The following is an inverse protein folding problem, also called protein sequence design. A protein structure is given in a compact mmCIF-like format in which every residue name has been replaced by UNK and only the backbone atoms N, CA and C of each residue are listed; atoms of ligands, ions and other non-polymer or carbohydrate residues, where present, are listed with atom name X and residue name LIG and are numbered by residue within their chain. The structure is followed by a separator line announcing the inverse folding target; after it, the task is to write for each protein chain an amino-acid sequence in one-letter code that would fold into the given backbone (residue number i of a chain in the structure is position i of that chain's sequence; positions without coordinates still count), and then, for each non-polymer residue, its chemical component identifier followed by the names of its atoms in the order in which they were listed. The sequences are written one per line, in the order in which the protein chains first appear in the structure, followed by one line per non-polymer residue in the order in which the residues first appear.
data_IF_813916281172
#
_entry.id   IF_813916281172
#
_cell.length_a   1.000
_cell.length_b   1.000
_cell.length_c   1.000
_cell.angle_alpha   90.00
_cell.angle_beta   90.00
_cell.angle_gamma   90.00
#
_symmetry.space_group_name_H-M   'P 1'
#
loop_
_entity.id
_entity.type
_entity.pdbx_description
1 polymer ?
#
# COMPACT_ATOMS: atom_id res chain seq x y z
N UNK A 1 -10.13 -15.64 -2.16
CA UNK A 1 -9.18 -15.50 -1.80
C UNK A 1 -7.90 -15.72 -2.24
N UNK A 2 -6.80 -14.92 -2.21
CA UNK A 2 -5.63 -15.22 -2.71
C UNK A 2 -4.73 -15.28 -1.53
N UNK A 3 -3.36 -16.48 -1.56
CA UNK A 3 -3.04 -16.73 -0.32
C UNK A 3 -1.38 -17.13 -1.10
N UNK A 4 -0.07 -16.39 -0.37
CA UNK A 4 0.93 -16.94 -0.39
C UNK A 4 1.15 -17.64 0.91
N UNK A 5 2.03 -18.43 0.60
CA UNK A 5 2.58 -19.18 1.71
C UNK A 5 4.27 -19.33 1.65
N UNK A 6 5.38 -18.66 2.48
CA UNK A 6 6.25 -18.68 2.45
C UNK A 6 7.01 -18.78 0.50
N UNK A 7 6.25 -17.99 0.14
CA UNK A 7 6.84 -17.58 -1.52
C UNK A 7 8.35 -16.98 -1.27
N UNK A 8 9.40 -17.39 -2.21
CA UNK A 8 10.45 -17.37 -2.17
C UNK A 8 10.71 -16.61 -4.06
N UNK A 9 11.88 -15.89 -4.09
CA UNK A 9 12.15 -15.40 -5.89
C UNK A 9 13.54 -15.65 -5.89
N UNK A 10 14.07 -16.40 -6.57
CA UNK A 10 15.34 -15.43 -6.84
C UNK A 10 15.79 -15.73 -8.42
N UNK A 11 16.32 -14.71 -8.63
CA UNK A 11 16.93 -14.24 -9.93
C UNK A 11 18.54 -14.12 -9.58
N UNK A 12 19.24 -15.65 -10.15
CA UNK A 12 20.36 -15.45 -9.83
C UNK A 12 20.90 -15.73 -8.06
N UNK A 13 21.88 -14.18 -8.45
CA UNK A 13 22.15 -13.88 -7.05
C UNK A 13 21.12 -12.77 -6.01
N UNK A 14 20.47 -12.30 -6.56
CA UNK A 14 19.41 -11.54 -6.57
C UNK A 14 17.90 -12.20 -5.75
N UNK A 15 17.83 -12.20 -4.20
CA UNK A 15 16.90 -12.61 -3.80
C UNK A 15 15.55 -11.14 -3.92
N UNK A 16 14.68 -11.66 -4.87
CA UNK A 16 13.43 -10.59 -4.98
C UNK A 16 12.55 -10.31 -3.41
N UNK A 17 12.47 -11.98 -3.40
CA UNK A 17 11.33 -12.53 -2.42
C UNK A 17 11.48 -13.59 -1.47
N UNK A 18 11.37 -13.46 -0.15
CA UNK A 18 12.43 -13.80 0.89
C UNK A 18 11.29 -14.80 1.92
N UNK A 19 10.37 -15.20 1.40
CA UNK A 19 9.12 -16.28 2.49
C UNK A 19 8.62 -15.41 2.63
N UNK A 20 8.04 -15.15 1.67
CA UNK A 20 6.70 -13.86 1.50
C UNK A 20 5.55 -14.97 2.32
N UNK A 21 4.83 -14.65 2.95
CA UNK A 21 3.22 -14.87 3.29
C UNK A 21 2.10 -13.51 3.41
N UNK A 22 1.25 -13.77 2.61
CA UNK A 22 0.37 -12.76 3.11
C UNK A 22 -0.89 -12.98 2.14
N UNK A 23 -2.58 -12.87 2.16
CA UNK A 23 -3.18 -12.92 2.39
C UNK A 23 -4.04 -12.06 1.57
N UNK A 24 -5.30 -12.14 -0.04
CA UNK A 24 -5.96 -11.00 -0.51
C UNK A 24 -7.36 -11.56 -0.03
N UNK A 25 -8.21 -11.00 0.93
CA UNK A 25 -9.68 -11.21 0.77
C UNK A 25 -10.72 -11.27 -0.51
N UNK A 26 -11.25 -11.75 -0.74
CA UNK A 26 -12.23 -11.23 -1.65
C UNK A 26 -13.11 -9.75 -1.62
N UNK A 27 -12.86 -9.41 -2.49
CA UNK A 27 -14.20 -8.05 -2.72
C UNK A 27 -13.03 -6.73 -1.72
N UNK A 28 -13.24 -5.59 -2.40
CA UNK A 28 -12.54 -4.35 -2.21
C UNK A 28 -11.24 -4.11 -3.00
N UNK A 29 -10.47 -3.40 -2.00
CA UNK A 29 -8.92 -3.20 -3.25
C UNK A 29 -7.82 -2.97 -1.64
N UNK A 30 -7.18 -4.13 -2.33
CA UNK A 30 -5.47 -4.32 -1.28
C UNK A 30 -4.82 -3.57 -2.17
N UNK A 31 -3.56 -2.73 -1.30
CA UNK A 31 -2.28 -1.87 -1.92
C UNK A 31 -1.05 -3.17 -1.50
N UNK A 32 -0.24 -3.02 -3.04
CA UNK A 32 0.32 -3.81 -1.89
C UNK A 32 1.50 -2.83 -1.92
N UNK A 33 2.27 -2.23 -1.03
CA UNK A 33 2.77 -1.30 -0.77
C UNK A 33 4.64 -1.38 -0.63
N UNK A 34 5.37 -0.45 -1.10
CA UNK A 34 7.01 -0.78 -0.97
C UNK A 34 8.12 0.31 -1.62
N UNK A 35 9.17 0.28 -1.39
CA UNK A 35 9.94 1.14 -2.35
C UNK A 35 10.22 0.33 -3.82
N UNK A 36 10.55 1.10 -4.52
CA UNK A 36 11.19 0.47 -6.05
C UNK A 36 12.00 -1.04 -5.28
N UNK A 37 12.37 -1.47 -5.72
CA UNK A 37 13.25 -3.24 -5.97
C UNK A 37 12.47 -4.16 -4.84
N UNK A 38 11.47 -3.21 -4.17
CA UNK A 38 10.93 -3.93 -2.93
C UNK A 38 10.46 -5.66 -2.85
N UNK A 39 10.24 -6.03 -4.37
CA UNK A 39 10.22 -7.35 -5.01
C UNK A 39 8.22 -7.50 -4.98
N UNK A 40 7.52 -5.93 -5.06
CA UNK A 40 5.95 -6.08 -5.52
C UNK A 40 5.79 -6.25 -7.14
N UNK A 41 6.04 -5.79 -7.61
CA UNK A 41 6.16 -6.87 -9.30
C UNK A 41 6.35 -8.14 -9.39
N UNK A 42 7.70 -8.58 -8.69
CA UNK A 42 7.50 -9.98 -8.79
C UNK A 42 6.61 -10.62 -8.02
N UNK A 43 5.97 -10.33 -7.09
CA UNK A 43 4.84 -11.09 -6.52
C UNK A 43 3.61 -10.48 -7.17
N UNK A 44 3.35 -9.72 -7.82
CA UNK A 44 2.13 -9.60 -8.73
C UNK A 44 2.51 -10.62 -9.91
N UNK A 45 3.62 -11.00 -10.13
CA UNK A 45 3.48 -11.75 -11.50
C UNK A 45 3.62 -13.17 -11.17
N UNK A 46 3.98 -13.28 -9.81
CA UNK A 46 3.67 -14.67 -9.57
C UNK A 46 2.02 -14.81 -9.30
N UNK A 47 1.92 -13.72 -8.45
CA UNK A 47 0.24 -13.92 -8.57
C UNK A 47 -0.62 -14.26 -9.52
N UNK A 48 -0.40 -13.51 -10.36
CA UNK A 48 -1.14 -13.95 -12.21
C UNK A 48 -0.83 -15.02 -12.87
N UNK A 49 0.32 -15.80 -12.41
CA UNK A 49 0.92 -16.91 -13.16
C UNK A 49 2.05 -16.36 -14.18
N UNK A 50 2.12 -15.67 -14.18
CA UNK A 50 3.43 -14.94 -15.12
C UNK A 50 4.36 -15.26 -14.82
N UNK A 51 5.01 -15.81 -13.73
CA UNK A 51 6.00 -16.27 -12.79
C UNK A 51 5.91 -17.50 -12.30
N UNK A 52 6.74 -18.02 -11.96
CA UNK A 52 6.72 -19.02 -10.94
C UNK A 52 7.64 -18.87 -9.28
N UNK A 53 7.14 -18.91 -8.52
CA UNK A 53 7.84 -19.04 -7.31
C UNK A 53 9.24 -20.45 -7.58
N UNK A 54 10.51 -19.86 -6.89
CA UNK A 54 11.72 -21.03 -6.39
C UNK A 54 11.29 -21.53 -5.34
N UNK A 55 10.58 -21.10 -4.70
CA UNK A 55 9.93 -21.80 -3.28
C UNK A 55 8.54 -21.43 -3.03
N UNK A 56 7.74 -22.16 -1.58
CA UNK A 56 6.90 -21.78 -1.26
C UNK A 56 5.78 -22.04 -2.19
N UNK A 57 4.28 -21.48 -2.34
CA UNK A 57 3.29 -21.92 -2.63
C UNK A 57 1.94 -20.65 -2.53
N UNK A 58 1.45 -20.80 -3.78
CA UNK A 58 0.48 -19.81 -3.95
C UNK A 58 -1.07 -20.30 -4.16
N UNK A 59 -2.00 -19.80 -3.67
CA UNK A 59 -3.55 -20.78 -3.40
C UNK A 59 -4.37 -19.45 -4.00
N UNK A 60 -5.43 -20.33 -4.84
CA UNK A 60 -6.26 -19.45 -5.02
C UNK A 60 -7.87 -20.00 -4.66
N UNK A 61 -8.28 -19.45 -3.72
CA UNK A 61 -9.45 -20.09 -3.39
C UNK A 61 -8.98 -21.56 -2.98
N UNK A 62 -8.01 -21.51 -2.11
CA UNK A 62 -7.88 -23.12 -1.31
C UNK A 62 -7.06 -23.90 -2.58
N UNK A 63 -7.06 -23.80 -3.24
CA UNK A 63 -6.59 -24.46 -4.51
C UNK A 63 -5.14 -23.88 -4.97
N UNK A 64 -4.00 -24.92 -4.61
CA UNK A 64 -2.64 -24.61 -5.57
C UNK A 64 -2.74 -23.86 -6.90
N UNK A 65 -2.08 -22.58 -7.40
CA UNK A 65 -2.11 -21.71 -8.06
C UNK A 65 -0.86 -21.74 -8.95
N UNK A 66 -0.55 -22.31 -9.94
CA UNK A 66 0.46 -22.85 -10.73
C UNK A 66 0.41 -21.49 -12.45
N UNK A 67 1.38 -21.47 -12.94
CA UNK A 67 1.50 -20.67 -14.57
C UNK A 67 0.67 -21.77 -15.02
N UNK A 68 0.72 -23.12 -14.82
CA UNK A 68 -0.33 -24.32 -15.96
C UNK A 68 -1.84 -23.74 -15.49
N UNK A 69 -2.44 -23.39 -13.82
CA UNK A 69 -3.55 -22.76 -14.17
C UNK A 69 -4.31 -22.47 -14.64
N UNK A 70 -4.20 -22.80 -16.02
CA UNK A 70 -5.42 -21.93 -17.30
C UNK A 70 -6.45 -21.44 -16.87
N UNK A 71 -7.10 -22.12 -16.17
CA UNK A 71 -8.57 -22.16 -15.86
C UNK A 71 -8.78 -20.75 -14.90
N UNK A 72 -7.94 -21.53 -13.67
CA UNK A 72 -7.62 -20.08 -12.70
C UNK A 72 -6.89 -18.32 -12.91
N UNK A 73 -6.21 -18.43 -14.41
CA UNK A 73 -5.78 -17.35 -14.67
C UNK A 73 -6.55 -16.33 -15.72
N UNK A 74 -7.62 -17.11 -15.76
CA UNK A 74 -8.95 -16.94 -16.41
C UNK A 74 -9.85 -15.72 -15.70
N UNK A 75 -9.53 -16.24 -14.12
CA UNK A 75 -10.55 -14.91 -12.94
C UNK A 75 -9.77 -14.13 -12.83
N UNK A 76 -8.08 -13.96 -13.29
CA UNK A 76 -7.68 -12.50 -13.10
C UNK A 76 -7.32 -11.78 -14.04
N UNK A 77 -7.04 -10.10 -14.40
CA UNK A 77 -7.02 -9.26 -15.04
C UNK A 77 -5.45 -9.06 -14.75
N UNK A 78 -4.41 -8.65 -15.72
CA UNK A 78 -3.35 -8.00 -15.65
C UNK A 78 -3.08 -6.99 -16.10
N UNK A 79 -2.58 -5.56 -15.53
CA UNK A 79 -2.47 -4.76 -16.02
C UNK A 79 -0.79 -4.37 -15.05
N UNK A 80 0.30 -4.70 -16.01
CA UNK A 80 1.56 -4.14 -15.90
C UNK A 80 1.89 -3.06 -15.55
N UNK A 81 2.96 -2.39 -15.27
CA UNK A 81 3.27 -0.90 -15.28
C UNK A 81 4.15 -0.25 -16.98
N UNK A 82 4.03 -1.30 -17.44
CA UNK A 82 4.32 -0.76 -18.69
C UNK A 82 3.67 -2.03 -19.93
N UNK A 83 2.05 -1.59 -20.00
CA UNK A 83 1.37 -2.67 -20.63
C UNK A 83 1.70 -2.94 -22.72
N UNK A 84 1.80 -3.95 -22.87
CA UNK A 84 2.17 -4.27 -23.81
C UNK A 84 1.62 -4.59 -24.87
N UNK A 85 1.05 -2.52 -25.38
CA UNK A 85 0.15 -2.26 -26.15
C UNK A 85 0.44 -2.62 -27.76
N UNK A 86 -0.26 -2.86 -28.62
CA UNK A 86 -0.05 -2.76 -29.87
C UNK A 86 -0.08 -1.50 -31.01
N UNK A 87 0.69 -0.74 -30.52
CA UNK A 87 0.52 0.63 -31.18
C UNK A 87 0.01 1.18 -32.57
N UNK A 88 0.19 0.18 -33.35
CA UNK A 88 -0.39 0.74 -34.82
C UNK A 88 -1.75 -0.07 -34.93
N UNK A 89 -2.32 -0.85 -33.85
CA UNK A 89 -3.76 -1.09 -33.55
C UNK A 89 -4.78 0.08 -33.59
N UNK A 90 -5.92 -0.02 -33.89
CA UNK A 90 -7.47 0.45 -33.55
C UNK A 90 -7.47 0.44 -31.92
N UNK A 91 -7.64 0.67 -30.80
CA UNK A 91 -7.87 0.45 -29.68
C UNK A 91 -9.39 -0.52 -29.66
N UNK A 92 -10.20 -0.28 -30.73
CA UNK A 92 -11.20 -1.20 -30.59
C UNK A 92 -10.70 -2.73 -30.97
N UNK A 93 -9.81 -2.93 -31.95
CA UNK A 93 -9.82 -4.00 -33.06
C UNK A 93 -8.42 -4.34 -32.21
N UNK A 94 -8.00 -4.29 -31.13
CA UNK A 94 -7.13 -4.40 -29.98
C UNK A 94 -8.21 -5.68 -28.83
N UNK A 95 -8.72 -4.74 -28.86
CA UNK A 95 -9.59 -5.01 -27.77
C UNK A 95 -10.25 -6.30 -28.13
N UNK A 96 -11.53 -6.43 -29.85
CA UNK A 96 -11.68 -7.17 -30.39
C UNK A 96 -10.80 -8.54 -30.68
N UNK A 97 -9.27 -8.29 -30.51
CA UNK A 97 -8.22 -9.48 -30.88
C UNK A 97 -8.80 -9.99 -29.74
N UNK A 98 -8.23 -9.64 -28.56
CA UNK A 98 -8.31 -9.54 -26.95
C UNK A 98 -9.25 -10.77 -26.33
N UNK A 99 -10.45 -10.21 -26.99
CA UNK A 99 -11.86 -10.76 -27.04
C UNK A 99 -11.74 -12.08 -27.35
N UNK A 100 -11.79 -12.03 -28.55
CA UNK A 100 -11.72 -13.62 -29.31
C UNK A 100 -10.40 -14.67 -28.64
N UNK A 101 -9.32 -13.91 -28.37
CA UNK A 101 -8.33 -15.03 -27.75
C UNK A 101 -9.01 -15.60 -26.34
N UNK A 102 -9.82 -14.80 -25.83
CA UNK A 102 -10.60 -15.65 -24.53
C UNK A 102 -11.69 -16.89 -25.00
N UNK A 103 -12.05 -16.43 -26.04
CA UNK A 103 -13.35 -17.15 -26.79
C UNK A 103 -14.84 -16.35 -26.56
N UNK A 104 -14.60 -15.13 -26.50
CA UNK A 104 -15.80 -14.13 -26.11
C UNK A 104 -16.02 -13.61 -27.52
N UNK A 105 -17.34 -12.93 -27.57
CA UNK A 105 -17.76 -12.39 -29.04
C UNK A 105 -17.44 -10.81 -29.15
N UNK A 106 -16.75 -10.23 -29.74
CA UNK A 106 -16.22 -8.88 -30.09
C UNK A 106 -17.29 -8.05 -29.82
N UNK A 107 -18.40 -8.10 -30.37
CA UNK A 107 -19.46 -7.29 -30.74
C UNK A 107 -20.46 -7.08 -29.37
N UNK A 108 -20.26 -7.96 -28.38
CA UNK A 108 -21.09 -7.84 -27.36
C UNK A 108 -19.61 -7.25 -26.25
N UNK A 109 -18.66 -7.82 -26.13
CA UNK A 109 -17.87 -7.50 -24.81
C UNK A 109 -16.85 -6.38 -25.20
N UNK A 110 -16.64 -6.01 -26.52
CA UNK A 110 -16.22 -4.61 -26.72
C UNK A 110 -16.30 -3.54 -26.39
N UNK A 111 -17.74 -2.79 -26.65
CA UNK A 111 -18.65 -2.02 -26.34
C UNK A 111 -18.83 -1.51 -24.78
N UNK A 112 -18.52 -2.90 -24.41
CA UNK A 112 -19.20 -3.00 -22.67
C UNK A 112 -17.75 -2.79 -22.39
N UNK A 113 -16.29 -3.09 -22.40
CA UNK A 113 -15.33 -2.79 -21.55
C UNK A 113 -14.76 -1.59 -22.25
N UNK A 114 -15.13 -0.87 -22.93
CA UNK A 114 -14.97 0.64 -23.62
C UNK A 114 -15.71 1.21 -22.97
N UNK A 115 -16.90 0.86 -22.65
CA UNK A 115 -18.34 1.79 -21.92
C UNK A 115 -17.37 1.74 -20.50
N UNK A 116 -17.01 1.32 -19.97
CA UNK A 116 -16.88 0.54 -18.71
C UNK A 116 -15.45 1.93 -17.99
N UNK A 117 -14.87 1.77 -19.15
CA UNK A 117 -12.74 2.25 -19.64
C UNK A 117 -12.97 3.81 -19.28
N UNK A 118 -14.58 3.84 -19.95
CA UNK A 118 -14.44 5.56 -20.48
C UNK A 118 -13.51 5.41 -21.87
N UNK A 119 -13.47 4.52 -23.02
CA UNK A 119 -13.02 4.56 -24.40
C UNK A 119 -13.92 5.47 -25.26
N UNK A 120 -15.12 5.21 -25.15
CA UNK A 120 -15.72 5.38 -26.45
C UNK A 120 -15.53 7.07 -27.33
N UNK A 121 -14.63 7.63 -26.93
CA UNK A 121 -14.20 8.84 -28.30
C UNK A 121 -12.70 8.48 -28.60
N UNK A 122 -12.12 7.58 -27.99
CA UNK A 122 -11.34 7.28 -28.52
C UNK A 122 -11.02 5.41 -29.18
N UNK A 123 -12.29 4.86 -28.86
CA UNK A 123 -11.91 3.38 -29.58
C UNK A 123 -11.60 3.73 -30.62
N UNK A 124 -11.77 4.07 -31.91
CA UNK A 124 -11.14 3.75 -32.95
C UNK A 124 -10.35 4.56 -33.39
N UNK A 125 -9.17 5.52 -32.89
CA UNK A 125 -7.97 5.98 -32.71
C UNK A 125 -6.93 5.20 -32.74
N UNK A 126 -5.65 4.87 -33.61
CA UNK A 126 -4.55 4.27 -33.21
C UNK A 126 -3.99 4.14 -31.89
N UNK A 127 -3.54 2.98 -31.03
CA UNK A 127 -3.56 3.35 -30.13
C UNK A 127 -1.94 4.35 -29.46
N UNK A 128 -0.88 4.09 -30.64
CA UNK A 128 0.14 5.31 -30.23
C UNK A 128 -0.52 6.97 -30.23
N UNK A 129 -1.34 7.25 -30.97
CA UNK A 129 -1.76 8.98 -30.84
C UNK A 129 -2.79 9.13 -29.81
N UNK A 130 -2.90 7.74 -28.74
CA UNK A 130 -3.49 8.53 -27.01
C UNK A 130 -2.48 8.80 -26.67
N UNK A 131 -3.05 9.54 -25.75
CA UNK A 131 -2.71 9.95 -24.66
C UNK A 131 -1.77 9.16 -23.36
N UNK A 132 -0.85 8.77 -22.37
CA UNK A 132 -0.45 8.04 -21.64
C UNK A 132 -1.86 7.69 -20.84
N UNK A 133 -2.54 8.81 -20.45
CA UNK A 133 -3.76 8.10 -19.87
C UNK A 133 -5.09 7.39 -20.27
N UNK A 134 -5.30 7.49 -21.42
CA UNK A 134 -6.23 6.60 -22.21
C UNK A 134 -5.21 5.67 -23.29
N UNK A 135 -3.98 5.46 -23.37
CA UNK A 135 -3.58 3.98 -23.35
C UNK A 135 -3.35 3.62 -21.93
N UNK A 136 -3.08 3.50 -20.50
CA UNK A 136 -3.43 3.09 -19.62
C UNK A 136 -5.17 3.10 -19.58
N UNK A 137 -5.74 3.28 -19.90
CA UNK A 137 -7.26 3.02 -19.71
C UNK A 137 -7.69 1.91 -21.21
N UNK A 138 -6.77 1.81 -22.02
CA UNK A 138 -6.73 0.51 -23.07
C UNK A 138 -5.82 -0.77 -22.69
N UNK A 139 -4.92 -0.28 -21.57
CA UNK A 139 -4.30 -1.76 -20.99
C UNK A 139 -5.72 -1.77 -19.70
N UNK A 140 -5.77 -1.02 -19.46
CA UNK A 140 -7.16 -1.42 -17.88
C UNK A 140 -8.36 -2.47 -18.47
N UNK A 141 -8.75 -2.15 -20.15
CA UNK A 141 -9.73 -3.00 -20.71
C UNK A 141 -9.56 -3.95 -21.78
N UNK A 142 -8.31 -4.23 -21.40
CA UNK A 142 -7.33 -5.42 -21.80
C UNK A 142 -7.63 -6.30 -20.66
N UNK A 143 -7.16 -6.00 -19.63
CA UNK A 143 -7.47 -6.65 -18.35
C UNK A 143 -8.64 -6.97 -17.63
N UNK A 144 -9.68 -6.25 -18.50
CA UNK A 144 -11.05 -6.49 -17.95
C UNK A 144 -11.90 -7.06 -19.41
N UNK A 145 -11.13 -7.42 -20.49
CA UNK A 145 -12.08 -7.77 -21.36
C UNK A 145 -12.69 -9.33 -21.14
N UNK A 146 -12.57 -9.91 -20.56
CA UNK A 146 -12.45 -11.21 -19.97
C UNK A 146 -13.67 -11.40 -18.49
N UNK A 147 -13.66 -10.17 -18.47
CA UNK A 147 -14.14 -10.22 -16.95
C UNK A 147 -13.90 -11.00 -15.85
N UNK A 148 -12.86 -10.71 -15.64
CA UNK A 148 -11.97 -11.31 -14.16
C UNK A 148 -12.92 -10.84 -13.34
N UNK A 149 -12.99 -11.67 -11.93
CA UNK A 149 -12.96 -11.57 -10.26
C UNK A 149 -12.21 -10.82 -9.92
N UNK A 150 -10.76 -11.27 -10.91
CA UNK A 150 -9.68 -10.45 -9.59
C UNK A 150 -9.17 -9.83 -10.81
N UNK A 151 -8.79 -8.42 -10.28
CA UNK A 151 -8.03 -7.25 -10.94
C UNK A 151 -6.65 -7.04 -10.34
N UNK A 152 -5.45 -7.20 -11.05
CA UNK A 152 -3.68 -7.08 -10.66
C UNK A 152 -3.76 -5.98 -11.36
N UNK A 153 -3.01 -4.46 -10.62
CA UNK A 153 -2.77 -3.49 -11.33
C UNK A 153 -1.14 -2.95 -10.70
N UNK A 154 -0.16 -3.47 -11.60
CA UNK A 154 1.34 -2.59 -11.24
C UNK A 154 1.29 -1.18 -11.68
N UNK A 155 1.13 -0.26 -10.79
CA UNK A 155 1.86 0.91 -10.31
C UNK A 155 0.77 1.69 -11.38
N UNK A 156 -0.86 2.07 -11.68
CA UNK A 156 -1.81 1.93 -12.33
C UNK A 156 -1.85 3.31 -12.76
N UNK A 157 -1.27 4.12 -11.95
CA UNK A 157 -0.97 6.04 -11.84
C UNK A 157 0.29 6.40 -12.31
N UNK A 158 1.26 5.63 -12.80
CA UNK A 158 2.53 6.07 -12.77
C UNK A 158 2.66 6.58 -13.99
N UNK A 159 3.13 8.12 -13.48
CA UNK A 159 3.30 9.23 -14.91
C UNK A 159 2.51 9.88 -15.23
N UNK A 160 0.95 9.64 -15.03
CA UNK A 160 -0.39 10.76 -15.31
C UNK A 160 -0.18 12.09 -14.67
N UNK A 161 -0.85 13.18 -15.50
CA UNK A 161 -1.11 13.88 -14.30
C UNK A 161 -2.57 13.90 -13.40
N UNK A 162 -2.53 15.00 -12.51
CA UNK A 162 -3.27 15.08 -11.13
C UNK A 162 -4.39 14.62 -11.86
N UNK A 163 -4.88 15.26 -12.78
CA UNK A 163 -6.41 14.73 -13.06
C UNK A 163 -6.69 13.77 -13.42
N UNK A 164 -5.65 12.97 -14.70
CA UNK A 164 -5.83 11.50 -15.09
C UNK A 164 -5.58 10.64 -14.11
N UNK A 165 -4.96 10.97 -12.42
CA UNK A 165 -5.01 9.95 -11.60
C UNK A 165 -6.34 10.26 -11.21
N UNK A 166 -6.71 11.19 -10.83
CA UNK A 166 -8.59 11.34 -10.25
C UNK A 166 -9.39 9.83 -11.18
N UNK A 167 -9.10 9.97 -12.17
CA UNK A 167 -9.79 9.75 -12.87
C UNK A 167 -9.65 8.25 -12.79
N UNK A 168 -9.10 7.98 -12.93
CA UNK A 168 -7.96 6.32 -13.27
C UNK A 168 -8.55 5.92 -11.61
N UNK A 169 -8.36 6.84 -10.87
CA UNK A 169 -9.09 6.17 -9.51
C UNK A 169 -10.22 6.31 -8.77
N UNK A 170 -11.31 6.97 -9.63
CA UNK A 170 -12.79 6.64 -9.73
C UNK A 170 -12.86 5.43 -10.40
N UNK A 171 -12.71 5.13 -11.66
CA UNK A 171 -12.62 3.91 -12.55
C UNK A 171 -12.15 2.84 -11.22
N UNK A 172 -11.08 2.93 -10.91
CA UNK A 172 -10.54 1.96 -10.09
C UNK A 172 -11.57 1.37 -8.69
N UNK A 173 -11.98 2.41 -7.80
CA UNK A 173 -13.32 2.26 -7.00
C UNK A 173 -14.52 1.48 -7.88
N UNK A 174 -14.94 2.21 -8.68
CA UNK A 174 -15.76 1.35 -9.55
C UNK A 174 -16.07 0.07 -10.00
N UNK A 175 -14.93 -0.11 -10.53
CA UNK A 175 -14.32 -1.98 -10.84
C UNK A 175 -14.29 -2.89 -9.24
N UNK A 176 -13.96 -1.66 -8.27
CA UNK A 176 -14.05 -2.37 -6.88
C UNK A 176 -15.25 -2.92 -6.04
N UNK A 177 -16.52 -2.25 -6.91
CA UNK A 177 -17.56 -2.67 -5.91
C UNK A 177 -18.07 -3.66 -6.50
N UNK A 178 -17.39 -4.48 -7.48
CA UNK A 178 -18.10 -6.07 -7.85
C UNK A 178 -17.14 -6.75 -8.18
N UNK A 179 -15.31 -6.42 -8.13
CA UNK A 179 -14.54 -7.36 -7.81
C UNK A 179 -12.95 -6.78 -6.70
N UNK A 180 -12.68 -8.07 -7.07
CA UNK A 180 -10.84 -7.80 -5.52
C UNK A 180 -9.86 -6.89 -6.85
N UNK A 181 -9.57 -6.10 -5.97
CA UNK A 181 -8.44 -5.05 -6.81
C UNK A 181 -7.25 -5.27 -5.90
N UNK A 182 -6.33 -5.75 -6.35
CA UNK A 182 -4.95 -5.71 -6.15
C UNK A 182 -3.86 -4.89 -6.67
N UNK A 183 -3.50 -3.88 -6.49
CA UNK A 183 -2.96 -2.67 -7.16
C UNK A 183 -1.19 -2.55 -5.83
N UNK A 184 -0.26 -2.35 -6.92
CA UNK A 184 0.91 -2.03 -6.60
C UNK A 184 1.34 -0.34 -6.30
N UNK A 185 1.70 0.11 -5.38
CA UNK A 185 2.14 1.56 -5.65
C UNK A 185 3.46 1.56 -4.34
N UNK A 186 3.99 2.61 -4.70
CA UNK A 186 5.03 3.33 -3.67
C UNK A 186 4.09 4.62 -3.07
N UNK A 187 3.17 5.11 -3.68
CA UNK A 187 2.69 6.52 -3.37
C UNK A 187 1.58 6.47 -2.32
N UNK A 188 1.57 6.85 -0.76
CA UNK A 188 1.01 7.08 0.09
C UNK A 188 -0.42 7.33 0.10
N UNK A 189 -0.47 8.58 -0.30
CA UNK A 189 -1.63 9.01 -0.84
C UNK A 189 -2.45 8.39 -2.19
N UNK A 190 -2.17 7.03 -2.83
CA UNK A 190 -2.62 6.19 -3.54
C UNK A 190 -3.89 5.30 -2.51
N UNK A 191 -3.21 4.51 -1.89
CA UNK A 191 -3.26 3.85 -0.72
C UNK A 191 -4.16 4.90 -0.13
N UNK A 192 -4.14 5.65 0.61
CA UNK A 192 -5.00 6.18 1.96
C UNK A 192 -6.42 6.47 0.68
N UNK A 193 -6.23 6.84 -0.64
CA UNK A 193 -7.03 7.22 -1.12
C UNK A 193 -8.05 5.72 -1.92
N UNK A 194 -7.46 4.85 -1.84
CA UNK A 194 -8.10 3.68 -2.48
C UNK A 194 -8.18 2.53 -1.53
N UNK A 195 -7.13 2.19 -1.23
CA UNK A 195 -7.37 1.07 -0.13
C UNK A 195 -7.97 0.52 0.88
N UNK A 196 -8.58 -0.30 1.24
CA UNK A 196 -9.32 -1.02 2.76
C UNK A 196 -8.04 -1.91 3.62
N UNK A 197 -7.48 -2.01 3.03
CA UNK A 197 -6.28 -2.99 3.05
C UNK A 197 -4.71 -2.93 2.66
N UNK A 198 -3.48 -3.15 3.28
CA UNK A 198 -2.53 -3.28 2.56
C UNK A 198 -1.26 -3.85 3.43
N UNK A 199 -0.66 -4.54 2.36
CA UNK A 199 0.70 -5.28 2.35
C UNK A 199 1.75 -4.41 1.98
N UNK A 200 2.71 -4.23 3.22
CA UNK A 200 3.71 -3.38 2.97
C UNK A 200 4.90 -4.53 2.84
N UNK A 201 5.46 -4.86 1.55
CA UNK A 201 6.26 -5.36 1.22
C UNK A 201 8.16 -4.72 1.29
N UNK A 202 8.70 -4.52 1.85
CA UNK A 202 10.08 -4.29 2.35
C UNK A 202 11.83 -5.09 2.03
N UNK A 203 12.53 -5.06 1.10
CA UNK A 203 13.39 -6.12 0.73
C UNK A 203 13.18 -7.73 0.38
N UNK A 204 11.89 -8.06 -0.37
CA UNK A 204 11.67 -8.67 -0.72
C UNK A 204 11.04 -9.75 0.74
N UNK A 205 10.34 -9.18 1.91
CA UNK A 205 9.73 -9.88 2.86
C UNK A 205 8.43 -8.25 3.00
N UNK A 206 7.42 -9.16 3.58
CA UNK A 206 6.24 -9.06 4.43
C UNK A 206 6.64 -7.54 5.51
N UNK A 207 6.66 -7.07 5.85
CA UNK A 207 6.71 -5.56 7.11
C UNK A 207 5.23 -5.60 7.79
N UNK A 208 4.15 -5.92 7.07
CA UNK A 208 3.00 -5.38 7.82
C UNK A 208 2.00 -5.89 6.72
N UNK A 209 1.10 -6.25 7.12
CA UNK A 209 -0.15 -6.20 6.74
C UNK A 209 -1.73 -6.87 7.36
N UNK A 210 -2.55 -5.60 7.03
CA UNK A 210 -3.73 -5.32 7.85
C UNK A 210 -4.89 -4.75 7.02
N UNK A 211 -5.53 -4.09 7.51
CA UNK A 211 -6.40 -2.95 7.34
C UNK A 211 -5.94 -1.40 7.46
N UNK A 212 -5.97 -1.04 7.08
CA UNK A 212 -4.95 0.37 6.28
C UNK A 212 -5.82 1.58 7.71
N UNK A 213 -6.63 0.90 8.45
CA UNK A 213 -6.58 1.85 9.78
C UNK A 213 -5.79 1.61 11.00
N UNK A 214 -5.51 -0.05 11.17
CA UNK A 214 -4.74 -0.40 11.39
C UNK A 214 -3.03 0.13 11.35
N UNK A 215 -2.88 0.35 9.94
CA UNK A 215 -1.64 0.98 9.48
C UNK A 215 -1.66 2.26 9.63
N UNK A 216 -2.15 2.75 9.68
CA UNK A 216 -2.41 4.56 10.58
C UNK A 216 -2.27 4.61 11.85
N UNK A 217 -2.53 3.30 12.67
CA UNK A 217 -2.26 3.89 14.37
C UNK A 217 -0.75 3.42 14.69
N UNK A 218 0.22 3.33 13.36
CA UNK A 218 1.43 2.79 13.71
C UNK A 218 1.52 1.04 13.94
N UNK A 219 0.40 0.44 13.30
CA UNK A 219 0.62 -0.94 13.03
C UNK A 219 1.71 -1.90 12.65
N UNK A 220 2.72 -2.61 13.12
CA UNK A 220 3.38 -3.08 12.82
C UNK A 220 4.84 -2.52 13.76
N UNK A 221 4.69 -0.98 13.90
CA UNK A 221 6.05 -0.25 14.89
C UNK A 221 6.06 -0.95 16.05
N UNK A 222 7.71 -1.26 16.69
CA UNK A 222 7.96 -1.97 17.68
C UNK A 222 7.57 -0.68 18.63
N UNK A 223 6.90 0.65 18.47
CA UNK A 223 6.60 1.68 20.06
C UNK A 223 5.42 1.86 18.86
N UNK A 224 4.22 2.31 19.86
CA UNK A 224 2.72 2.70 19.88
C UNK A 224 2.81 3.80 19.55
N UNK A 225 1.40 4.26 18.97
CA UNK A 225 1.50 5.67 18.27
C UNK A 225 0.96 6.35 19.50
N UNK A 226 2.04 7.57 19.35
CA UNK A 226 2.29 8.39 20.32
C UNK A 226 1.03 9.28 20.82
N UNK A 227 1.24 9.93 21.96
CA UNK A 227 0.12 10.35 22.56
C UNK A 227 0.77 11.66 22.76
N UNK A 228 0.38 12.79 22.12
CA UNK A 228 0.68 14.37 22.25
C UNK A 228 -0.47 14.74 23.50
N UNK A 229 0.64 15.19 24.08
CA UNK A 229 0.19 16.17 25.84
C UNK A 229 0.50 17.59 25.46
N UNK A 230 -0.22 18.61 25.65
CA UNK A 230 0.03 19.68 25.49
C UNK A 230 -0.49 20.47 27.10
N UNK A 231 0.74 20.78 28.02
CA UNK A 231 0.45 21.41 29.37
C UNK A 231 0.92 22.74 29.78
N UNK A 232 0.73 23.34 30.63
CA UNK A 232 1.52 24.38 31.15
C UNK A 232 1.63 24.03 32.82
N UNK A 233 2.31 24.93 33.21
CA UNK A 233 2.48 25.11 34.58
C UNK A 233 3.29 24.03 35.22
N UNK A 234 4.32 23.93 34.65
CA UNK A 234 5.05 22.70 35.27
C UNK A 234 6.46 22.74 34.03
N UNK A 235 7.53 22.50 35.26
CA UNK A 235 9.27 22.82 34.54
C UNK A 235 8.94 21.36 34.04
N UNK A 236 9.55 21.16 32.08
CA UNK A 236 10.15 20.79 31.56
C UNK A 236 11.14 19.44 32.06
N UNK A 237 11.77 19.61 32.91
CA UNK A 237 12.28 18.19 33.46
C UNK A 237 11.23 17.50 34.63
N UNK A 238 10.63 18.60 35.09
CA UNK A 238 9.61 17.51 36.24
C UNK A 238 8.78 16.90 35.11
N UNK A 239 8.16 17.18 34.20
CA UNK A 239 7.11 16.87 33.43
C UNK A 239 8.00 15.76 32.58
N UNK A 240 9.28 15.65 31.78
CA UNK A 240 9.62 14.17 31.68
C UNK A 240 9.65 13.15 31.95
N UNK A 241 10.08 13.60 33.55
CA UNK A 241 10.50 12.25 34.89
C UNK A 241 8.51 11.77 35.12
N UNK A 242 7.89 12.62 34.78
CA UNK A 242 6.81 11.90 35.52
C UNK A 242 5.72 11.49 34.13
N UNK A 243 5.93 11.55 33.16
CA UNK A 243 5.34 11.14 32.33
C UNK A 243 6.39 9.55 32.14
N UNK A 244 8.11 9.64 32.31
CA UNK A 244 8.57 8.26 31.84
C UNK A 244 8.22 7.39 32.93
N UNK A 245 7.89 8.01 34.27
CA UNK A 245 7.22 6.83 35.43
C UNK A 245 5.94 6.26 35.07
N UNK A 246 5.05 6.65 34.12
CA UNK A 246 3.70 5.76 33.87
C UNK A 246 4.16 4.70 33.38
N UNK A 247 3.12 3.58 33.75
CA UNK A 247 3.86 2.23 33.39
C UNK A 247 3.30 2.37 31.78
N UNK A 248 3.79 1.34 31.24
CA UNK A 248 3.39 1.09 29.82
C UNK A 248 4.24 2.35 28.83
N UNK A 249 4.60 3.58 29.64
CA UNK A 249 5.59 4.35 28.77
C UNK A 249 6.66 3.72 28.37
N UNK A 250 6.88 3.89 26.66
CA UNK A 250 8.46 3.76 26.62
C UNK A 250 9.65 4.50 26.13
N UNK A 251 9.07 5.55 26.23
CA UNK A 251 10.03 6.79 25.49
C UNK A 251 9.11 8.39 26.04
N UNK A 252 9.60 9.70 26.27
CA UNK A 252 9.56 10.73 26.24
C UNK A 252 9.75 11.65 25.40
N UNK A 253 9.62 12.32 24.31
CA UNK A 253 10.18 13.52 23.64
C UNK A 253 9.86 14.79 23.97
N UNK A 254 10.39 16.22 24.20
CA UNK A 254 9.65 16.82 24.75
C UNK A 254 9.83 17.75 23.17
N UNK A 255 8.92 18.46 22.94
CA UNK A 255 8.95 19.25 21.78
C UNK A 255 8.89 20.63 21.87
N UNK A 256 9.41 21.49 20.66
CA UNK A 256 9.63 22.66 20.60
C UNK A 256 8.36 23.29 20.31
N UNK A 257 7.64 24.62 21.08
CA UNK A 257 6.06 25.06 20.70
C UNK A 257 6.26 25.60 19.38
N UNK A 258 5.47 25.14 18.33
CA UNK A 258 5.35 25.75 17.24
C UNK A 258 5.92 25.08 15.69
N UNK A 259 7.14 23.78 16.21
CA UNK A 259 7.13 23.20 14.95
C UNK A 259 6.94 21.56 14.35
N UNK A 260 5.61 21.58 14.90
CA UNK A 260 4.77 19.86 14.59
C UNK A 260 3.67 20.72 14.56
N UNK A 261 2.72 21.49 13.97
CA UNK A 261 2.13 21.59 13.70
C UNK A 261 0.86 21.97 15.09
N UNK A 262 1.62 22.15 16.45
CA UNK A 262 1.00 22.46 17.37
C UNK A 262 0.19 24.00 17.29
N UNK A 263 -1.14 23.83 18.08
CA UNK A 263 -2.10 24.97 17.37
C UNK A 263 -1.33 25.86 18.22
N UNK A 264 -1.51 27.38 18.01
CA UNK A 264 -0.99 28.46 18.73
C UNK A 264 -2.29 28.57 19.92
N UNK A 265 -1.50 28.57 21.05
CA UNK A 265 -1.32 28.24 22.22
C UNK A 265 -1.77 29.51 22.88
N UNK A 266 -2.67 30.14 23.51
CA UNK A 266 -2.17 31.39 24.88
C UNK A 266 -1.03 31.71 25.43
N UNK A 267 -1.00 30.59 25.78
CA UNK A 267 0.23 30.80 27.10
C UNK A 267 1.89 30.40 26.42
N UNK A 268 2.42 31.15 26.47
CA UNK A 268 4.07 30.95 25.91
C UNK A 268 4.86 30.38 26.56
N UNK A 269 4.67 29.54 28.06
CA UNK A 269 5.26 28.56 28.54
C UNK A 269 4.53 27.23 28.46
N UNK A 270 3.60 27.09 27.30
CA UNK A 270 3.36 25.72 27.18
C UNK A 270 4.00 24.72 26.75
N UNK A 271 4.19 23.88 27.27
CA UNK A 271 4.97 22.41 27.03
C UNK A 271 4.40 21.75 26.25
N UNK A 272 4.95 21.48 25.26
CA UNK A 272 4.71 19.83 24.01
C UNK A 272 5.19 18.65 24.57
N UNK A 273 4.65 17.39 24.79
CA UNK A 273 5.52 16.17 24.87
C UNK A 273 4.46 15.22 24.12
N UNK A 274 5.31 14.11 23.36
CA UNK A 274 5.21 12.93 22.63
C UNK A 274 5.35 11.77 23.79
N UNK A 275 4.40 11.08 23.78
CA UNK A 275 4.43 9.77 24.98
C UNK A 275 4.62 9.23 24.17
N UNK A 276 5.19 7.80 23.97
CA UNK A 276 5.47 6.98 22.89
C UNK A 276 4.93 5.50 23.68
N UNK A 277 3.78 4.64 23.45
CA UNK A 277 3.35 3.38 24.44
C UNK A 277 3.94 2.53 24.22
N UNK A 278 4.06 1.64 25.00
CA UNK A 278 4.51 -0.04 24.96
C UNK A 278 3.37 -0.48 23.95
N UNK A 279 3.40 -1.90 23.19
CA UNK A 279 3.42 -1.91 22.21
C UNK A 279 2.06 -3.03 22.89
N UNK A 280 0.79 -2.11 22.75
CA UNK A 280 -0.90 -2.62 23.31
C UNK A 280 -1.45 -2.06 24.10
N UNK A 281 -0.37 -0.87 24.55
CA UNK A 281 -0.44 0.03 25.91
C UNK A 281 -1.29 1.15 25.41
N UNK A 282 -2.56 1.20 26.44
CA UNK A 282 -2.93 2.69 25.92
C UNK A 282 -2.91 3.58 27.36
N UNK A 283 -2.49 4.66 26.97
CA UNK A 283 -1.73 5.39 27.72
C UNK A 283 -2.64 6.79 28.22
N UNK A 284 -3.53 7.15 27.19
CA UNK A 284 -4.85 8.17 27.57
C UNK A 284 -4.97 8.52 28.93
N UNK A 285 -5.97 7.41 29.62
CA UNK A 285 -6.29 7.70 31.10
C UNK A 285 -5.27 8.09 31.62
N UNK A 286 -3.77 7.44 31.84
CA UNK A 286 -2.88 7.60 32.70
C UNK A 286 -2.75 9.02 32.63
N UNK A 287 -2.03 9.21 31.39
CA UNK A 287 -1.81 10.80 31.07
C UNK A 287 -3.15 11.59 31.62
N UNK A 288 -3.73 11.79 31.13
CA UNK A 288 -5.16 12.56 31.70
C UNK A 288 -5.15 12.55 33.14
N UNK A 289 -5.04 11.11 34.20
CA UNK A 289 -4.76 11.59 35.49
C UNK A 289 -3.44 12.42 35.63
N UNK A 290 -2.59 11.88 35.53
CA UNK A 290 -1.30 12.91 35.66
C UNK A 290 -1.08 14.83 35.42
N UNK A 291 -2.29 14.76 33.86
CA UNK A 291 -2.47 16.14 33.71
C UNK A 291 -3.40 16.97 34.99
N UNK A 292 -4.33 16.08 35.69
CA UNK A 292 -5.00 16.95 36.32
C UNK A 292 -4.39 17.78 37.18
N UNK A 293 -3.16 17.92 37.45
CA UNK A 293 -2.34 18.83 38.39
C UNK A 293 -1.52 20.20 37.75
N UNK A 294 -1.61 20.11 36.04
CA UNK A 294 -1.56 20.98 35.37
C UNK A 294 -2.81 21.78 34.40
N UNK A 295 -2.52 22.79 34.00
CA UNK A 295 -3.36 23.39 32.76
C UNK A 295 -3.26 22.16 31.78
N UNK A 296 -4.03 21.47 31.24
CA UNK A 296 -4.25 20.38 30.27
C UNK A 296 -4.68 21.22 28.96
N UNK A 297 -4.55 21.57 28.11
CA UNK A 297 -4.39 22.16 27.05
C UNK A 297 -5.12 20.97 25.79
N UNK A 298 -3.97 19.84 25.59
CA UNK A 298 -4.55 18.91 24.74
C UNK A 298 -3.82 17.86 25.05
N UNK A 299 -4.23 16.58 24.78
CA UNK A 299 -4.44 15.22 24.70
C UNK A 299 -5.08 14.75 23.15
N UNK A 300 -4.22 14.65 22.55
CA UNK A 300 -4.47 13.80 21.75
C UNK A 300 -3.50 12.38 20.97
N UNK A 301 -4.14 11.38 21.08
CA UNK A 301 -3.38 10.38 20.32
C UNK A 301 -2.67 10.57 18.83
N UNK A 302 -1.32 11.13 18.31
CA UNK A 302 -1.29 11.71 17.11
C UNK A 302 -1.38 10.54 15.96
N UNK A 303 -2.32 10.47 14.66
CA UNK A 303 -2.67 10.17 14.09
C UNK A 303 -0.95 9.95 12.91
N UNK A 304 -0.41 8.75 13.07
CA UNK A 304 1.10 9.22 12.18
C UNK A 304 1.10 9.11 11.14
N UNK A 305 1.41 9.81 10.17
CA UNK A 305 1.26 9.73 8.87
C UNK A 305 1.63 8.53 8.06
N UNK A 306 0.64 8.00 7.03
CA UNK A 306 0.81 6.53 6.55
C UNK A 306 2.80 6.79 6.02
N UNK A 307 3.28 7.71 6.03
CA UNK A 307 4.47 7.87 5.11
C UNK A 307 5.56 7.58 6.71
N UNK A 308 5.11 8.05 7.52
CA UNK A 308 6.02 7.99 8.92
C UNK A 308 5.83 6.58 9.89
N UNK A 309 5.00 6.17 9.34
CA UNK A 309 4.65 4.62 9.91
C UNK A 309 5.57 3.56 8.28
N UNK A 310 5.25 3.72 7.62
CA UNK A 310 6.00 3.23 6.40
C UNK A 310 7.28 3.66 6.14
N UNK A 311 7.63 4.68 6.56
CA UNK A 311 9.64 4.81 7.11
C UNK A 311 9.85 4.04 7.88
N UNK A 312 9.48 4.25 9.14
CA UNK A 312 9.62 3.35 10.55
C UNK A 312 9.89 2.05 10.02
N UNK A 313 9.00 1.40 9.25
CA UNK A 313 9.12 0.03 8.98
C UNK A 313 9.95 -0.22 8.09
N UNK A 314 10.57 0.63 7.15
CA UNK A 314 11.52 0.21 6.28
C UNK A 314 12.95 0.73 6.58
N UNK A 315 13.18 1.84 7.45
CA UNK A 315 14.42 2.09 8.37
C UNK A 315 14.79 1.01 9.69
N UNK A 316 14.47 0.22 10.12
CA UNK A 316 14.48 -0.16 11.18
C UNK A 316 16.07 -1.72 10.77
N UNK A 317 16.54 -1.57 9.58
CA UNK A 317 17.45 -2.78 8.93
C UNK A 317 18.64 -2.08 8.93
N UNK A 318 18.49 -0.48 8.14
CA UNK A 318 19.73 0.28 8.17
C UNK A 318 20.75 0.00 9.02
N UNK A 319 20.06 0.10 10.31
CA UNK A 319 20.87 0.45 11.79
C UNK A 319 21.58 -0.90 12.40
N UNK A 320 21.01 -2.14 12.13
CA UNK A 320 21.22 -3.46 12.68
C UNK A 320 22.87 -4.62 11.19
N UNK A 321 22.48 -3.56 10.20
CA UNK A 321 23.57 -4.28 9.01
C UNK A 321 25.06 -3.24 9.33
N UNK A 322 24.72 -2.01 9.81
CA UNK A 322 26.10 -1.07 10.33
C UNK A 322 26.94 -1.58 11.32
N UNK A 323 26.28 -2.08 12.21
CA UNK A 323 26.82 -3.02 13.63
C UNK A 323 27.96 -3.98 13.01
N UNK A 324 27.32 -4.65 12.11
CA UNK A 324 27.66 -5.96 12.04
C UNK A 324 29.30 -5.98 10.68
N UNK A 325 28.86 -4.92 10.13
CA UNK A 325 30.66 -4.67 9.09
C UNK A 325 32.01 -3.91 10.43
N UNK A 326 32.03 -3.71 11.83
CA UNK A 326 32.51 -3.40 12.48
C UNK A 326 33.51 -4.14 13.17
N UNK A 327 33.35 -5.64 12.77
CA UNK A 327 33.90 -6.71 13.74
C UNK A 327 34.95 -7.83 12.63
N UNK A 328 35.11 -7.02 11.39
CA UNK A 328 35.66 -7.99 10.99
C UNK A 328 37.26 -7.37 9.98
N UNK A 329 37.70 -6.52 10.64
CA UNK A 329 38.97 -5.82 10.66
C UNK A 329 39.94 -5.49 11.68
N UNK A 330 40.58 -6.67 12.23
CA UNK A 330 41.41 -6.54 13.55
C UNK A 330 42.43 -7.77 13.20
#
# INVERSE_FOLDING_TARGET
MIRFETVEKDYGDVKALRGVSFEVPPGGIVGLLGPNGAGKTTALRIMTGFLEPSAGRVFLEGEPFTPDSVEARRRIGYLPESAPLYGDMFAWDYLAYEARLHGLDPAERVPRVIRQVGLASHAHKPIRELSKGYRQRVGLAHALVHDPEILVLDEPTSGLDPNQILEVRALIRRIAETKTVILSTHIMQEVAALCSRVVVIHQGQVRFQGLLEDFSLGGGLTGGVPVRIVLAGIEPGVLKKRLEAIPGVERVELCEPGRDGAGVYPDPAVLVARVFPRPGEELRPELAREALSCELYELVQERSSLEDVFHALTAEEGAREDQGREVHHG
#
